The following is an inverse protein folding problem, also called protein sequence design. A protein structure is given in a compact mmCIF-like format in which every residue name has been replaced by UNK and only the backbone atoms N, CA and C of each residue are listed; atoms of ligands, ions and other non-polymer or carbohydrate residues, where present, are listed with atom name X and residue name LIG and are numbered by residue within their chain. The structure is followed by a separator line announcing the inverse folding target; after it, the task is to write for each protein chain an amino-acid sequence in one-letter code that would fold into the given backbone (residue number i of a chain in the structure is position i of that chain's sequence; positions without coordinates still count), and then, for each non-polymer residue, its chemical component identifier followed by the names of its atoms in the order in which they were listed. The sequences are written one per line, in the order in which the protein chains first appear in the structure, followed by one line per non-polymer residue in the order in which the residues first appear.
data_IF_266760261121
#
_entry.id   IF_266760261121
#
_cell.length_a   1.000
_cell.length_b   1.000
_cell.length_c   1.000
_cell.angle_alpha   90.00
_cell.angle_beta   90.00
_cell.angle_gamma   90.00
#
_symmetry.space_group_name_H-M   'P 1'
#
loop_
_entity.id
_entity.type
_entity.pdbx_description
1 polymer ?
#
# COMPACT_ATOMS: atom_id res chain seq x y z
N UNK A 1 -9.34 3.98 -19.24
CA UNK A 1 -9.38 3.80 -18.27
C UNK A 1 -7.57 4.83 -17.80
N UNK A 2 -7.81 6.04 -17.96
CA UNK A 2 -6.62 6.95 -18.13
C UNK A 2 -6.03 7.43 -17.14
N UNK A 3 -6.88 7.43 -15.88
CA UNK A 3 -6.16 7.92 -14.84
C UNK A 3 -5.23 6.66 -14.49
N UNK A 4 -5.54 5.36 -14.70
CA UNK A 4 -5.46 4.10 -14.16
C UNK A 4 -3.92 4.16 -15.03
N UNK A 5 -4.12 4.65 -16.65
CA UNK A 5 -3.31 4.20 -17.28
C UNK A 5 -2.10 5.19 -16.94
N UNK A 6 -2.28 6.25 -17.08
CA UNK A 6 -1.38 7.51 -16.14
C UNK A 6 -0.63 7.29 -15.35
N UNK A 7 -1.02 6.58 -13.92
CA UNK A 7 -1.11 6.07 -12.86
C UNK A 7 0.02 5.04 -12.92
N UNK A 8 -0.46 4.01 -13.84
CA UNK A 8 0.69 3.00 -14.33
C UNK A 8 2.12 3.83 -14.93
N UNK A 9 1.79 4.66 -15.55
CA UNK A 9 2.88 4.90 -16.33
C UNK A 9 4.22 5.67 -15.69
N UNK A 10 3.63 6.07 -14.71
CA UNK A 10 4.27 7.14 -13.65
C UNK A 10 4.76 6.14 -12.28
N UNK A 11 4.48 5.04 -12.17
CA UNK A 11 4.96 4.02 -10.94
C UNK A 11 6.23 3.65 -11.14
N UNK A 12 6.82 3.94 -10.24
CA UNK A 12 8.45 3.42 -10.07
C UNK A 12 8.61 1.70 -10.31
N UNK A 13 8.46 1.64 -11.56
CA UNK A 13 9.03 -0.34 -12.01
C UNK A 13 10.47 -0.21 -12.24
N UNK A 14 11.61 -0.48 -11.08
CA UNK A 14 12.51 -0.96 -11.56
C UNK A 14 12.48 -2.42 -12.06
N UNK A 15 13.15 -2.26 -13.50
CA UNK A 15 13.37 -3.40 -14.13
C UNK A 15 14.38 -4.48 -13.65
N UNK A 16 14.23 -5.46 -13.09
CA UNK A 16 15.34 -6.28 -12.81
C UNK A 16 14.79 -7.43 -13.80
N UNK A 17 16.09 -7.91 -14.22
CA UNK A 17 15.55 -9.26 -15.30
C UNK A 17 15.74 -10.82 -14.65
N UNK A 18 14.32 -10.42 -13.61
CA UNK A 18 13.87 -12.17 -13.14
C UNK A 18 12.67 -11.62 -12.35
N UNK A 19 11.47 -10.77 -12.08
CA UNK A 19 10.65 -10.88 -11.55
C UNK A 19 9.76 -9.69 -11.96
N UNK A 20 8.46 -9.97 -12.19
CA UNK A 20 7.30 -9.15 -12.24
C UNK A 20 7.25 -7.92 -12.00
N UNK A 21 6.67 -6.71 -13.03
CA UNK A 21 6.23 -5.39 -12.98
C UNK A 21 5.78 -4.69 -11.84
N UNK A 22 5.33 -5.27 -10.46
CA UNK A 22 4.55 -4.97 -9.55
C UNK A 22 5.55 -5.38 -8.32
N UNK A 23 6.56 -6.08 -7.82
CA UNK A 23 6.99 -6.53 -6.63
C UNK A 23 7.57 -5.60 -6.11
N UNK A 24 7.62 -4.42 -6.26
CA UNK A 24 8.77 -3.88 -5.31
C UNK A 24 8.12 -2.46 -4.87
N UNK A 25 6.86 -2.21 -5.25
CA UNK A 25 6.31 -0.74 -4.54
C UNK A 25 4.73 -1.08 -4.75
N UNK A 26 4.39 -0.34 -3.18
CA UNK A 26 2.65 -0.58 -3.11
C UNK A 26 2.05 0.40 -3.85
N UNK A 27 1.00 0.19 -4.19
CA UNK A 27 0.47 1.39 -5.23
C UNK A 27 -1.52 1.72 -4.41
N UNK A 28 -1.49 2.60 -3.78
CA UNK A 28 -3.61 2.72 -3.73
C UNK A 28 -3.64 3.69 -4.44
N UNK A 29 -4.86 3.28 -5.00
CA UNK A 29 -6.14 4.18 -5.93
C UNK A 29 -7.27 4.30 -4.73
N UNK A 30 -7.51 5.66 -4.50
CA UNK A 30 -8.73 6.15 -3.64
C UNK A 30 -9.21 6.52 -4.82
N UNK A 31 -10.85 6.33 -4.76
CA UNK A 31 -11.56 6.81 -5.11
C UNK A 31 -12.66 7.05 -4.23
N UNK A 32 -12.35 8.39 -4.42
CA UNK A 32 -14.12 9.67 -3.34
C UNK A 32 -15.47 9.84 -4.38
N UNK A 33 -15.97 9.14 -3.63
CA UNK A 33 -17.40 8.47 -3.54
C UNK A 33 -18.04 10.28 -3.06
N UNK A 34 -18.66 11.39 -3.72
CA UNK A 34 -19.44 12.56 -3.08
C UNK A 34 -20.41 12.48 -3.89
N UNK A 35 -21.74 12.17 -2.95
CA UNK A 35 -23.00 12.93 -3.08
C UNK A 35 -23.94 14.19 -2.21
N UNK A 36 -24.63 14.84 -3.18
CA UNK A 36 -25.67 15.61 -2.39
C UNK A 36 -26.95 15.48 -3.21
N UNK A 37 -27.39 15.40 -2.10
CA UNK A 37 -29.21 14.94 -2.13
C UNK A 37 -29.69 16.81 -2.62
N UNK A 38 -29.90 17.18 -3.49
CA UNK A 38 -30.69 18.29 -3.08
C UNK A 38 -31.64 18.92 -3.00
N UNK A 39 -32.68 17.97 -2.82
CA UNK A 39 -33.73 18.20 -1.87
C UNK A 39 -33.73 18.20 -0.18
N UNK A 40 -32.82 17.22 0.17
CA UNK A 40 -32.90 17.60 1.56
C UNK A 40 -31.56 18.20 2.10
N UNK A 41 -30.48 18.50 0.75
CA UNK A 41 -29.00 19.22 1.42
C UNK A 41 -28.43 17.84 1.85
N UNK A 42 -28.82 16.93 1.78
CA UNK A 42 -28.12 15.67 2.92
C UNK A 42 -26.61 15.37 1.62
N UNK A 43 -25.37 15.65 2.40
CA UNK A 43 -24.48 15.40 1.41
C UNK A 43 -23.97 13.48 2.17
N UNK A 44 -23.27 13.06 1.04
CA UNK A 44 -22.57 11.60 1.82
C UNK A 44 -21.05 11.66 1.12
N UNK A 45 -20.32 10.88 1.69
CA UNK A 45 -19.12 10.87 1.18
C UNK A 45 -18.33 9.73 1.69
N UNK A 46 -17.99 8.74 0.52
CA UNK A 46 -17.44 7.22 1.25
C UNK A 46 -16.20 7.57 0.01
N UNK A 47 -15.12 6.80 0.93
CA UNK A 47 -13.77 6.93 0.36
C UNK A 47 -13.80 4.94 0.28
N UNK A 48 -13.37 4.56 -1.23
CA UNK A 48 -12.54 3.26 -1.70
C UNK A 48 -11.54 3.11 -2.04
N UNK A 49 -10.61 2.59 -1.60
CA UNK A 49 -8.92 2.54 -1.27
C UNK A 49 -8.82 1.24 -2.30
N UNK A 50 -8.87 1.08 -3.32
CA UNK A 50 -7.75 -0.07 -4.11
C UNK A 50 -6.43 -0.35 -3.93
N UNK A 51 -6.23 -1.62 -2.99
CA UNK A 51 -4.64 -1.68 -2.06
C UNK A 51 -4.14 -2.53 -3.54
N UNK A 52 -2.84 -2.26 -4.03
CA UNK A 52 -1.95 -3.10 -4.59
C UNK A 52 -0.60 -3.53 -3.83
N UNK A 53 -0.72 -4.58 -2.92
CA UNK A 53 0.47 -4.83 -2.56
C UNK A 53 1.83 -5.50 -3.21
N UNK A 54 2.70 -4.64 -3.00
CA UNK A 54 4.32 -5.51 -3.48
C UNK A 54 4.64 -6.58 -2.69
N UNK A 55 5.46 -7.43 -3.02
CA UNK A 55 5.82 -8.81 -2.52
C UNK A 55 6.42 -9.05 -1.11
N UNK A 56 5.89 -10.27 -0.15
CA UNK A 56 6.00 -10.11 0.97
C UNK A 56 7.50 -10.96 1.70
N UNK A 57 7.91 -11.87 0.58
CA UNK A 57 8.72 -12.64 0.22
C UNK A 57 9.97 -11.93 1.50
N UNK A 58 10.49 -13.13 2.10
CA UNK A 58 12.05 -13.15 3.02
C UNK A 58 13.21 -11.84 2.19
N UNK A 59 13.47 -11.00 2.31
CA UNK A 59 14.78 -10.89 1.80
C UNK A 59 16.48 -11.83 2.09
N UNK A 60 16.42 -12.56 3.05
CA UNK A 60 17.17 -13.11 3.37
C UNK A 60 17.46 -14.94 2.04
N UNK A 61 16.22 -14.66 1.18
CA UNK A 61 16.16 -15.73 0.24
C UNK A 61 16.42 -14.90 -0.70
N UNK A 62 16.32 -13.60 -1.42
CA UNK A 62 16.32 -13.08 -2.73
C UNK A 62 17.96 -13.02 -3.35
N UNK A 63 18.52 -13.64 -2.10
CA UNK A 63 20.34 -12.41 -2.49
C UNK A 63 20.55 -11.62 -2.58
N UNK A 64 19.24 -10.12 -2.35
CA UNK A 64 19.62 -9.03 -2.59
C UNK A 64 20.40 -8.25 -1.83
N UNK A 65 21.48 -7.36 -2.67
CA UNK A 65 22.55 -6.51 -2.08
C UNK A 65 22.65 -5.01 -2.33
N UNK A 66 23.36 -4.23 -1.25
CA UNK A 66 23.38 -3.08 -1.27
C UNK A 66 21.89 -1.99 -1.48
N UNK A 67 21.73 -0.84 -2.14
CA UNK A 67 20.69 -0.85 -2.37
C UNK A 67 19.40 -1.45 -3.03
N UNK A 68 19.36 -2.77 -3.15
CA UNK A 68 18.06 -3.80 -3.96
C UNK A 68 17.84 -4.27 -2.43
N UNK A 69 18.92 -4.46 -1.48
CA UNK A 69 18.58 -4.93 -0.21
C UNK A 69 18.06 -3.61 0.92
N UNK A 70 18.26 -2.45 0.68
CA UNK A 70 17.22 -1.60 1.26
C UNK A 70 16.05 -1.35 0.86
N UNK A 71 16.30 -1.13 -0.85
CA UNK A 71 14.50 -1.36 -1.37
C UNK A 71 13.69 -2.56 -0.17
N UNK A 72 14.37 -3.49 -0.47
CA UNK A 72 13.50 -4.60 0.15
C UNK A 72 13.29 -4.83 1.75
N UNK A 73 13.98 -4.01 2.16
CA UNK A 73 13.91 -4.39 3.75
C UNK A 73 12.70 -2.47 3.95
N UNK A 74 12.82 -1.95 2.99
CA UNK A 74 11.57 -0.75 3.14
C UNK A 74 10.02 -1.32 2.66
N UNK A 75 9.76 -2.20 1.98
CA UNK A 75 8.77 -2.80 1.82
C UNK A 75 8.30 -3.46 3.02
N UNK A 76 9.19 -4.56 2.96
CA UNK A 76 8.98 -5.28 4.29
C UNK A 76 8.45 -4.99 5.47
N UNK A 77 9.04 -3.72 5.54
CA UNK A 77 8.57 -2.93 6.66
C UNK A 77 7.52 -2.23 6.96
N UNK A 78 6.80 -1.68 5.62
CA UNK A 78 5.61 -1.42 5.52
C UNK A 78 4.42 -2.16 5.65
N UNK A 79 4.72 -3.60 5.06
CA UNK A 79 3.71 -4.73 5.43
C UNK A 79 3.41 -5.01 6.86
N UNK A 80 4.91 -5.39 7.34
CA UNK A 80 4.87 -5.42 8.69
C UNK A 80 4.30 -4.58 10.07
N UNK A 81 4.07 -3.11 9.43
CA UNK A 81 3.63 -2.14 10.06
C UNK A 81 2.07 -2.36 9.81
N UNK A 82 1.90 -2.79 8.33
CA UNK A 82 0.08 -3.14 8.01
C UNK A 82 -0.31 -4.31 9.05
N UNK A 83 0.34 -5.58 9.31
CA UNK A 83 -0.12 -6.34 9.41
C UNK A 83 -0.33 -6.20 10.84
N UNK A 84 0.94 -5.59 11.69
CA UNK A 84 0.66 -4.88 12.90
C UNK A 84 -1.13 -4.55 13.34
N UNK A 85 -0.72 -3.58 12.30
CA UNK A 85 -1.94 -2.62 12.98
C UNK A 85 -3.35 -3.51 12.49
N UNK A 86 -3.52 -4.33 11.44
CA UNK A 86 -4.69 -5.66 11.44
C UNK A 86 -5.08 -6.32 12.52
N UNK A 87 -3.68 -6.80 13.22
CA UNK A 87 -3.57 -7.63 14.04
C UNK A 87 -4.43 -6.68 15.40
N UNK A 88 -3.68 -5.94 15.92
CA UNK A 88 -4.62 -5.04 16.71
C UNK A 88 -5.62 -4.48 16.84
N UNK A 89 -6.48 -4.04 15.56
CA UNK A 89 -7.37 -4.03 15.23
C UNK A 89 -8.68 -5.51 15.08
N UNK A 90 -7.90 -6.44 15.30
CA UNK A 90 -8.90 -7.32 14.99
C UNK A 90 -8.48 -7.84 16.72
N UNK A 91 -8.12 -7.51 17.43
CA UNK A 91 -7.87 -7.88 18.87
C UNK A 91 -8.36 -6.61 20.11
N UNK A 92 -9.23 -5.90 19.23
CA UNK A 92 -10.49 -4.98 19.93
C UNK A 92 -9.44 -3.77 20.65
N UNK A 93 -8.26 -3.71 20.53
CA UNK A 93 -7.07 -2.79 20.98
C UNK A 93 -7.94 -1.31 20.33
N UNK A 94 -7.95 -0.22 21.91
CA UNK A 94 -9.05 0.80 21.48
C UNK A 94 -7.86 2.06 21.59
N UNK A 95 -6.50 1.62 21.27
CA UNK A 95 -4.98 2.45 21.32
C UNK A 95 -4.74 2.16 19.40
N UNK A 96 -5.09 2.84 18.65
CA UNK A 96 -4.82 2.97 17.27
C UNK A 96 -3.37 4.09 17.22
N UNK A 97 -2.45 3.96 17.19
CA UNK A 97 -1.48 5.56 16.70
C UNK A 97 -0.85 4.24 15.64
N UNK A 98 -0.62 4.98 14.42
CA UNK A 98 0.32 4.85 13.77
C UNK A 98 0.84 4.19 14.45
N UNK A 99 1.19 3.06 14.14
CA UNK A 99 2.23 1.92 14.64
C UNK A 99 3.99 2.03 13.62
N UNK A 100 4.39 3.11 14.17
CA UNK A 100 5.94 3.34 13.80
C UNK A 100 6.95 2.02 13.84
N UNK A 101 6.69 0.62 13.01
CA UNK A 101 7.41 -0.07 13.08
C UNK A 101 8.88 -0.25 13.96
N UNK A 102 9.05 -0.41 15.20
CA UNK A 102 9.95 -0.24 16.29
C UNK A 102 11.26 -0.55 15.57
N UNK A 103 12.55 0.17 15.60
CA UNK A 103 13.98 0.93 14.53
C UNK A 103 14.38 -0.92 14.41
#
# INVERSE_FOLDING_TARGET
MDVIDEGKANRHVAVTNMNEHSSRSHSIFLINIKQENVETEKKLSGKLYLVDLAGSEKVSKTGAEGAVLDEAKNINKSLSALGNVISALAEGTKSMSHIETVK
#
